data_IF_281145549282
#
_entry.id   IF_281145549282
#
_cell.length_a   1.000
_cell.length_b   1.000
_cell.length_c   1.000
_cell.angle_alpha   90.00
_cell.angle_beta   90.00
_cell.angle_gamma   90.00
#
_symmetry.space_group_name_H-M   'P 1'
#
loop_
_entity.id
_entity.type
_entity.pdbx_description
1 polymer ?
#
# COMPACT_ATOMS: atom_id res chain seq x y z
N UNK A 1 11.82 1.42 -14.59
CA UNK A 1 12.18 2.40 -13.55
C UNK A 1 12.31 1.58 -12.44
N UNK A 2 11.58 0.82 -11.69
CA UNK A 2 11.47 0.11 -10.49
C UNK A 2 12.96 -1.44 -10.98
N UNK A 3 12.43 -1.60 -12.16
CA UNK A 3 13.63 -2.96 -12.13
C UNK A 3 15.14 -2.48 -11.84
N UNK A 4 15.59 -0.92 -12.34
CA UNK A 4 16.61 -0.01 -12.36
C UNK A 4 16.89 -0.20 -10.91
N UNK A 5 16.19 0.58 -9.91
CA UNK A 5 16.30 0.76 -8.33
C UNK A 5 16.28 -0.88 -8.07
N UNK A 6 15.65 -1.73 -8.53
CA UNK A 6 15.90 -2.77 -7.75
C UNK A 6 17.44 -2.98 -8.66
N UNK A 7 18.11 -3.40 -9.32
CA UNK A 7 19.27 -4.03 -9.77
C UNK A 7 20.43 -3.25 -8.65
N UNK A 8 20.29 -1.26 -8.90
CA UNK A 8 21.31 -1.28 -8.00
C UNK A 8 20.88 -1.57 -6.73
N UNK A 9 20.08 -1.81 -6.31
CA UNK A 9 19.62 -1.76 -4.47
C UNK A 9 20.63 -3.34 -4.22
N UNK A 10 20.20 -4.20 -5.38
CA UNK A 10 20.76 -5.23 -5.31
C UNK A 10 22.37 -5.32 -4.90
N UNK A 11 23.02 -4.07 -5.80
CA UNK A 11 24.49 -4.34 -6.23
C UNK A 11 25.15 -3.90 -4.75
N UNK A 12 23.84 -2.98 -4.19
CA UNK A 12 24.66 -2.74 -2.31
C UNK A 12 25.07 -3.87 -1.46
N UNK A 13 24.35 -4.68 -2.00
CA UNK A 13 24.32 -6.01 -0.67
C UNK A 13 23.35 -5.82 0.35
N UNK A 14 22.43 -4.60 0.85
CA UNK A 14 21.62 -4.37 1.63
C UNK A 14 19.95 -4.42 1.84
N UNK A 15 19.16 -4.97 2.60
CA UNK A 15 18.40 -5.45 2.81
C UNK A 15 17.49 -4.07 2.18
N UNK A 16 16.14 -4.29 1.41
CA UNK A 16 15.47 -3.21 0.64
C UNK A 16 13.83 -3.22 0.71
N UNK A 17 13.33 -2.27 0.59
CA UNK A 17 12.11 -2.53 0.15
C UNK A 17 11.55 -1.87 -1.28
N UNK A 18 10.10 -2.06 -1.62
CA UNK A 18 9.42 -1.25 -2.52
C UNK A 18 8.08 -1.26 -2.59
N UNK A 19 7.78 -0.21 -2.51
CA UNK A 19 6.91 0.64 -2.23
C UNK A 19 6.07 1.24 -3.94
N UNK A 20 4.95 0.68 -4.06
CA UNK A 20 3.85 1.49 -5.40
C UNK A 20 2.80 1.75 -4.95
N UNK A 21 2.59 3.12 -5.90
CA UNK A 21 1.15 4.06 -5.83
C UNK A 21 0.54 3.19 -7.11
N UNK A 22 -0.53 2.39 -6.95
CA UNK A 22 -1.48 1.62 -7.23
C UNK A 22 -3.01 2.18 -8.12
N UNK A 23 -3.70 2.13 -8.58
CA UNK A 23 -4.76 2.59 -8.70
C UNK A 23 -5.82 1.53 -8.24
N UNK A 24 -7.22 2.23 -8.03
CA UNK A 24 -8.03 0.82 -7.81
C UNK A 24 -8.25 -0.55 -8.26
N UNK A 25 -8.40 -0.11 -9.85
CA UNK A 25 -8.16 -1.40 -10.61
C UNK A 25 -6.97 -2.49 -10.11
N UNK A 26 -6.21 -1.78 -9.04
CA UNK A 26 -4.76 -2.94 -8.75
C UNK A 26 -3.44 -2.60 -10.25
N UNK A 27 -3.82 -1.74 -10.79
CA UNK A 27 -2.42 -1.04 -11.73
C UNK A 27 -1.53 -0.08 -11.22
N UNK A 28 -0.38 -0.35 -11.49
CA UNK A 28 0.54 0.30 -10.97
C UNK A 28 0.08 1.88 -12.45
N UNK A 29 0.78 3.10 -12.04
CA UNK A 29 1.06 4.24 -12.84
C UNK A 29 0.78 4.17 -14.04
N UNK A 30 2.08 3.45 -14.54
CA UNK A 30 2.45 2.53 -16.30
C UNK A 30 0.98 1.71 -16.57
N UNK A 31 0.52 1.53 -16.15
CA UNK A 31 -0.80 0.33 -16.44
C UNK A 31 -0.11 -1.56 -15.89
N UNK A 32 0.60 -1.68 -15.74
CA UNK A 32 0.93 -3.01 -14.98
C UNK A 32 0.22 -3.09 -14.11
N UNK A 33 -0.11 -4.71 -14.05
CA UNK A 33 -0.45 -5.08 -12.79
C UNK A 33 0.04 -5.25 -11.81
N UNK A 34 0.22 -5.05 -10.45
CA UNK A 34 0.86 -5.11 -9.26
C UNK A 34 1.23 -6.54 -9.34
N UNK A 35 0.59 -7.38 -9.42
CA UNK A 35 1.08 -9.04 -9.02
C UNK A 35 2.43 -9.13 -10.08
N UNK A 36 2.26 -8.41 -11.67
CA UNK A 36 2.83 -8.98 -12.65
C UNK A 36 4.51 -8.29 -11.93
N UNK A 37 4.51 -6.62 -11.24
CA UNK A 37 5.23 -6.17 -11.24
C UNK A 37 5.98 -6.51 -10.49
N UNK A 38 5.42 -7.71 -9.26
CA UNK A 38 5.83 -7.60 -8.11
C UNK A 38 7.04 -9.14 -8.95
N UNK A 39 6.13 -9.99 -9.60
CA UNK A 39 6.87 -11.34 -10.10
C UNK A 39 8.42 -10.85 -11.30
N UNK A 40 7.70 -9.68 -11.98
CA UNK A 40 9.09 -9.34 -12.68
C UNK A 40 10.14 -8.71 -12.15
N UNK A 41 9.70 -8.22 -11.18
CA UNK A 41 10.98 -7.61 -10.07
C UNK A 41 11.95 -8.72 -9.17
N UNK A 42 11.03 -9.69 -8.72
CA UNK A 42 11.23 -10.81 -7.92
C UNK A 42 12.28 -11.51 -9.27
N UNK A 43 12.14 -12.05 -10.57
CA UNK A 43 12.42 -12.82 -11.43
C UNK A 43 14.07 -11.91 -12.13
N UNK A 44 14.09 -10.31 -12.01
CA UNK A 44 14.95 -9.58 -12.02
C UNK A 44 16.59 -9.46 -11.66
N UNK A 45 16.33 -9.80 -10.48
CA UNK A 45 17.52 -9.71 -9.63
C UNK A 45 17.71 -11.24 -8.52
N UNK A 46 19.32 -11.08 -8.35
CA UNK A 46 19.58 -12.57 -7.30
C UNK A 46 18.83 -12.51 -6.08
N UNK A 47 18.88 -11.20 -5.22
CA UNK A 47 18.80 -11.33 -4.34
C UNK A 47 17.60 -10.14 -4.45
N UNK A 48 16.00 -10.29 -4.48
CA UNK A 48 14.80 -9.64 -4.25
C UNK A 48 14.35 -8.70 -2.66
N UNK A 49 13.61 -7.60 -3.07
CA UNK A 49 12.90 -7.07 -1.90
C UNK A 49 12.88 -8.23 -0.61
N UNK A 50 12.99 -7.42 0.55
CA UNK A 50 12.51 -7.94 1.36
C UNK A 50 10.68 -8.66 1.13
N UNK A 51 10.12 -7.59 0.86
CA UNK A 51 8.34 -7.46 0.39
C UNK A 51 8.27 -6.55 -0.06
N UNK A 52 6.97 -5.86 -0.50
CA UNK A 52 6.75 -4.67 -1.39
C UNK A 52 5.81 -4.24 -0.15
N UNK A 53 5.38 -2.82 -0.45
CA UNK A 53 4.13 -2.03 -0.10
C UNK A 53 3.86 -1.16 -0.78
N UNK A 54 2.67 -0.89 -0.49
CA UNK A 54 1.74 0.17 -1.29
C UNK A 54 1.60 1.65 -0.21
N UNK A 55 2.16 3.00 -1.24
CA UNK A 55 1.66 4.06 -0.04
C UNK A 55 1.40 5.40 -1.76
N UNK A 56 0.89 6.65 0.08
CA UNK A 56 -0.41 7.48 -1.51
C UNK A 56 -1.30 7.01 -1.72
N UNK A 57 -1.83 5.92 -1.41
CA UNK A 57 -3.64 5.73 -1.96
C UNK A 57 -4.03 5.14 -0.46
N UNK A 58 -5.52 5.63 -0.53
CA UNK A 58 -6.76 6.06 0.83
C UNK A 58 -6.79 3.88 0.93
N UNK A 59 -6.83 3.41 2.34
CA UNK A 59 -7.48 1.83 2.80
C UNK A 59 -7.84 1.76 1.81
N UNK A 60 -8.98 2.64 1.15
CA UNK A 60 -10.78 1.69 0.28
C UNK A 60 -10.42 1.33 -1.55
N UNK A 61 -9.30 2.82 -1.46
CA UNK A 61 -8.50 2.05 -2.92
C UNK A 61 -7.35 0.98 -3.13
N UNK A 62 -7.11 0.56 -1.67
CA UNK A 62 -6.32 -1.05 -2.14
C UNK A 62 -7.11 -2.28 -1.83
N UNK A 63 -8.32 -1.67 -0.88
CA UNK A 63 -9.46 -2.50 -0.92
C UNK A 63 -10.28 -3.66 -1.95
N UNK A 64 -10.40 -2.43 -3.11
CA UNK A 64 -10.80 -2.19 -4.24
C UNK A 64 -9.55 -2.73 -4.71
N UNK A 65 -8.45 -2.66 -4.77
CA UNK A 65 -7.60 -2.90 -5.95
C UNK A 65 -7.27 -4.48 -5.58
N UNK A 66 -7.70 -5.43 -4.31
CA UNK A 66 -7.99 -6.86 -4.09
C UNK A 66 -8.95 -7.65 -4.45
N UNK A 67 -10.38 -6.47 -4.34
CA UNK A 67 -11.25 -7.46 -5.51
C UNK A 67 -11.24 -7.32 -6.83
N UNK A 68 -10.32 -6.59 -7.46
CA UNK A 68 -9.98 -6.10 -8.82
C UNK A 68 -9.14 -7.47 -9.26
N UNK A 69 -7.87 -7.54 -8.16
CA UNK A 69 -7.21 -8.66 -8.50
C UNK A 69 -7.38 -9.91 -8.42
N UNK A 70 -8.59 -10.04 -7.34
CA UNK A 70 -8.84 -11.58 -7.25
C UNK A 70 -7.89 -12.04 -6.59
N UNK A 71 -7.66 -11.11 -5.08
CA UNK A 71 -6.76 -11.27 -4.16
C UNK A 71 -6.37 -12.77 -3.43
N UNK A 72 -6.79 -13.63 -4.08
CA UNK A 72 -6.27 -15.12 -4.14
C UNK A 72 -4.57 -15.24 -4.84
N UNK A 73 -4.90 -14.35 -5.67
CA UNK A 73 -2.86 -14.64 -5.95
C UNK A 73 -1.86 -14.68 -4.78
N UNK A 74 -1.31 -15.65 -4.45
CA UNK A 74 -0.48 -16.22 -3.20
C UNK A 74 0.64 -15.24 -3.44
N UNK A 75 0.78 -14.63 -4.70
CA UNK A 75 2.03 -13.54 -4.73
C UNK A 75 1.83 -12.36 -3.97
N UNK A 76 0.31 -12.03 -3.53
CA UNK A 76 0.58 -10.73 -2.93
C UNK A 76 0.43 -11.22 -1.56
N UNK A 77 -0.04 -12.41 -0.98
CA UNK A 77 -0.09 -12.94 0.27
C UNK A 77 0.70 -13.17 0.68
N UNK A 78 1.43 -13.41 -0.12
CA UNK A 78 3.26 -13.52 0.55
C UNK A 78 4.50 -12.62 0.20
N UNK A 79 4.17 -11.75 -0.87
CA UNK A 79 5.37 -10.44 -1.10
C UNK A 79 4.01 -8.92 -0.41
N UNK A 80 3.28 -8.72 -0.55
CA UNK A 80 2.75 -7.73 -0.43
C UNK A 80 2.01 -7.11 1.44
N UNK A 81 3.07 -6.58 1.62
CA UNK A 81 3.42 -6.73 3.65
C UNK A 81 2.31 -5.46 3.98
N UNK A 82 2.16 -4.36 3.51
CA UNK A 82 2.00 -3.26 3.76
C UNK A 82 1.35 -2.29 2.96
N UNK A 83 0.72 -1.12 4.00
CA UNK A 83 0.44 0.35 2.94
C UNK A 83 0.68 1.40 4.20
N UNK A 84 1.64 2.48 3.32
CA UNK A 84 1.45 3.93 3.94
C UNK A 84 0.42 4.27 3.18
N UNK A 85 -0.81 5.02 3.96
CA UNK A 85 -2.22 4.98 3.57
C UNK A 85 -2.19 6.70 3.55
N UNK A 86 -3.17 7.27 2.45
CA UNK A 86 -3.52 8.59 2.71
C UNK A 86 -4.97 8.95 3.53
N UNK A 87 -5.48 10.03 3.91
CA UNK A 87 -6.09 10.18 4.45
C UNK A 87 -7.27 10.72 3.78
N UNK A 88 -7.00 11.10 2.75
CA UNK A 88 -8.11 11.30 1.64
C UNK A 88 -8.26 9.66 0.74
N UNK A 89 -9.20 9.53 0.29
CA UNK A 89 -10.20 8.44 -0.52
C UNK A 89 -9.78 9.15 -2.25
N UNK A 90 -9.73 10.91 -2.20
CA UNK A 90 -9.61 11.23 -3.40
C UNK A 90 -8.46 10.88 -4.00
N UNK A 91 -8.64 11.47 -5.75
CA UNK A 91 -7.01 11.00 -6.72
C UNK A 91 -6.71 11.88 -6.37
N UNK A 92 -4.91 12.44 -6.95
CA UNK A 92 -4.26 13.65 -7.07
C UNK A 92 -4.63 14.64 -7.92
N UNK A 93 -5.51 14.14 -8.61
CA UNK A 93 -5.84 14.71 -9.46
C UNK A 93 -7.26 15.72 -8.94
N UNK A 94 -7.93 14.81 -8.16
CA UNK A 94 -9.36 15.24 -7.86
C UNK A 94 -8.78 16.01 -6.14
N UNK A 95 -7.73 16.00 -5.73
CA UNK A 95 -7.39 16.83 -4.82
C UNK A 95 -6.25 18.20 -5.04
N UNK A 96 -5.93 18.15 -6.19
CA UNK A 96 -5.35 19.62 -6.93
C UNK A 96 -6.64 20.46 -6.68
N UNK A 97 -7.51 19.99 -6.81
CA UNK A 97 -8.58 21.09 -7.37
C UNK A 97 -9.43 22.00 -6.06
N UNK A 98 -8.96 21.16 -4.93
CA UNK A 98 -10.02 21.72 -3.53
C UNK A 98 -9.21 22.73 -2.96
N UNK A 99 -10.22 24.05 -2.49
CA UNK A 99 -9.57 24.54 -1.99
C UNK A 99 -9.51 24.70 0.00
N UNK A 100 -10.25 23.65 0.06
CA UNK A 100 -10.21 22.77 1.46
C UNK A 100 -9.54 21.59 1.47
N UNK A 101 -8.49 20.96 2.59
CA UNK A 101 -8.19 19.21 3.02
C UNK A 101 -9.41 18.87 3.23
N UNK A 102 -9.54 17.76 2.43
CA UNK A 102 -9.98 16.49 2.47
C UNK A 102 -9.50 15.77 3.06
N UNK A 103 -9.96 15.02 4.04
CA UNK A 103 -9.54 13.65 4.61
C UNK A 103 -10.94 13.16 5.41
N UNK A 104 -10.48 11.87 5.75
CA UNK A 104 -11.76 11.08 6.09
C UNK A 104 -11.32 11.63 7.52
N UNK A 105 -12.32 11.23 8.40
CA UNK A 105 -12.09 10.90 10.22
C UNK A 105 -10.96 9.78 10.75
N UNK A 106 -10.11 10.29 11.22
CA UNK A 106 -9.24 9.37 12.08
C UNK A 106 -9.59 8.19 12.51
N UNK A 107 -11.18 8.05 12.93
CA UNK A 107 -11.84 6.43 13.29
C UNK A 107 -12.37 5.83 12.15
N UNK A 108 -12.56 6.60 11.12
CA UNK A 108 -13.37 5.67 9.71
C UNK A 108 -11.87 5.02 8.99
N UNK A 109 -10.91 6.09 9.00
CA UNK A 109 -9.75 5.35 8.29
C UNK A 109 -9.11 4.15 8.70
N UNK A 110 -8.92 4.34 10.44
CA UNK A 110 -8.28 3.42 10.66
C UNK A 110 -9.23 2.14 11.29
N UNK A 111 -10.91 2.14 11.04
CA UNK A 111 -11.39 0.96 10.34
C UNK A 111 -11.02 0.63 9.55
N UNK A 112 -10.42 0.98 8.39
CA UNK A 112 -10.31 0.38 6.57
C UNK A 112 -9.12 -0.15 6.85
N UNK A 113 -8.01 0.33 7.79
CA UNK A 113 -6.62 -0.25 7.95
C UNK A 113 -6.69 -1.64 8.72
N UNK A 114 -7.58 -1.70 9.97
CA UNK A 114 -7.51 -2.86 10.55
C UNK A 114 -8.85 -3.80 9.47
N UNK A 115 -9.36 -3.36 8.64
CA UNK A 115 -10.18 -4.11 8.00
C UNK A 115 -8.95 -4.88 7.03
N UNK A 116 -8.04 -4.44 6.27
CA UNK A 116 -7.51 -4.52 5.48
C UNK A 116 -6.49 -5.33 6.53
N UNK A 117 -5.74 -4.92 7.69
CA UNK A 117 -5.11 -6.24 8.08
C UNK A 117 -5.95 -8.01 8.65
N UNK A 118 -7.05 -7.38 9.03
CA UNK A 118 -7.87 -9.06 9.09
C UNK A 118 -7.85 -9.58 7.95
N UNK A 119 -8.12 -8.93 6.90
CA UNK A 119 -8.62 -10.07 5.75
C UNK A 119 -7.41 -10.09 5.02
N UNK A 120 -6.36 -9.12 5.02
CA UNK A 120 -5.06 -9.56 3.79
C UNK A 120 -4.13 -10.12 4.60
N UNK A 121 -4.05 -10.09 5.65
CA UNK A 121 -2.66 -10.28 6.62
C UNK A 121 -1.73 -9.03 6.33
N UNK A 122 -2.02 -7.98 6.41
CA UNK A 122 -1.12 -6.87 6.04
C UNK A 122 -0.17 -6.57 7.25
N UNK A 123 1.22 -6.69 7.87
CA UNK A 123 1.64 -6.44 8.54
C UNK A 123 2.32 -5.15 8.90
N UNK A 124 2.11 -4.25 8.48
CA UNK A 124 2.99 -3.02 7.88
C UNK A 124 1.63 -1.66 7.61
N UNK A 125 0.96 -1.02 8.67
CA UNK A 125 -0.22 -0.19 8.61
C UNK A 125 0.67 1.32 9.13
N UNK A 126 0.61 1.87 8.37
CA UNK A 126 1.21 3.16 7.91
C UNK A 126 0.58 4.40 7.37
N UNK A 127 0.70 5.66 7.69
CA UNK A 127 0.08 7.25 7.19
C UNK A 127 1.21 7.67 6.18
N UNK A 128 0.20 8.44 4.98
CA UNK A 128 1.09 9.22 3.96
C UNK A 128 0.70 10.51 4.30
N UNK A 129 0.15 10.96 3.16
CA UNK A 129 -0.41 12.39 3.12
C UNK A 129 -1.20 12.51 3.64
N UNK A 130 -1.58 13.84 4.34
CA UNK A 130 -2.67 14.24 5.35
C UNK A 130 -3.55 13.42 6.79
N UNK A 131 -2.41 12.55 6.60
CA UNK A 131 -2.39 11.92 8.26
C UNK A 131 -1.47 12.28 9.27
N UNK A 132 -1.64 12.47 10.34
CA UNK A 132 -1.05 12.49 11.82
C UNK A 132 -1.14 11.72 12.86
N UNK A 133 -0.37 11.32 13.99
CA UNK A 133 -0.66 10.45 15.03
C UNK A 133 -2.16 10.40 15.51
N UNK A 134 -2.91 11.13 15.45
CA UNK A 134 -4.40 10.64 15.70
C UNK A 134 -5.11 10.04 14.79
N UNK A 135 -4.59 9.43 13.31
CA UNK A 135 -4.73 8.63 12.40
C UNK A 135 -4.36 6.91 13.12
N UNK A 136 -2.70 7.27 13.69
CA UNK A 136 -2.18 6.16 13.66
C UNK A 136 -2.67 5.67 14.88
N UNK A 137 -2.59 6.65 16.27
CA UNK A 137 -3.36 6.04 17.44
C UNK A 137 -5.02 5.28 17.43
N UNK A 138 -5.87 6.04 16.30
CA UNK A 138 -6.74 4.97 16.53
C UNK A 138 -6.83 4.14 15.49
N UNK A 139 -5.61 3.33 14.45
CA UNK A 139 -5.49 1.58 14.46
C UNK A 139 -4.85 1.30 15.12
N UNK A 140 -3.77 1.75 16.35
CA UNK A 140 -3.82 1.28 17.56
C UNK A 140 -4.68 1.07 18.47
N UNK A 141 -5.54 1.54 18.78
CA UNK A 141 -6.37 1.48 19.32
C UNK A 141 -7.96 0.57 19.36
N UNK A 142 -7.97 0.45 18.00
CA UNK A 142 -8.54 -0.71 17.36
C UNK A 142 -7.95 -1.94 17.36
N UNK A 143 -6.74 -2.02 17.19
CA UNK A 143 -5.67 -3.13 16.93
C UNK A 143 -6.09 -4.07 18.06
N UNK A 144 -5.87 -2.66 19.22
CA UNK A 144 -5.56 -3.38 21.16
C UNK A 144 -6.98 -3.67 21.79
N UNK A 145 -7.92 -3.39 20.88
CA UNK A 145 -9.85 -3.75 21.26
C UNK A 145 -10.25 -4.77 20.80
N UNK A 146 -9.46 -5.36 19.70
CA UNK A 146 -10.05 -6.46 19.39
C UNK A 146 -9.14 -7.92 19.98
N UNK A 147 -9.76 -8.81 20.48
CA UNK A 147 -9.59 -10.10 20.69
C UNK A 147 -8.81 -11.11 19.74
#
# INVERSE_FOLDING_TARGET
EAIGITKAMNETKKDYVISFVIRDSGKLLDGTLLTDAIKIIDYSVATPPLFYLTNCIHPDVLHKSFINLKAEDDILKKRLFGIQANASSKSPEELDTLENLDADSPANWAQGMVDLNKKYNLKILGGCCGTDARFISSVVNLLKSTP
#
